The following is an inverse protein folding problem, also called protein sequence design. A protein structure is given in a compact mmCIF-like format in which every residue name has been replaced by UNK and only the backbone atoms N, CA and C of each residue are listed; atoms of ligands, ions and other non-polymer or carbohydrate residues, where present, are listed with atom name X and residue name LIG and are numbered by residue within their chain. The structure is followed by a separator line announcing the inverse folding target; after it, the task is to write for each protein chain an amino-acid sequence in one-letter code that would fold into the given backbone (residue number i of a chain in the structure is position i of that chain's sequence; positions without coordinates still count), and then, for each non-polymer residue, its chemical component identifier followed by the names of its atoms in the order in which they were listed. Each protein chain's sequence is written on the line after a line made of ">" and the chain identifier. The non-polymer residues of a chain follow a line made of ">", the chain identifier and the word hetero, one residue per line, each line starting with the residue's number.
data_IF_078346653609
#
_entry.id   IF_078346653609
#
_cell.length_a   1.000
_cell.length_b   1.000
_cell.length_c   1.000
_cell.angle_alpha   90.00
_cell.angle_beta   90.00
_cell.angle_gamma   90.00
#
_symmetry.space_group_name_H-M   'P 1'
#
loop_
_entity.id
_entity.type
_entity.pdbx_description
1 polymer ?
#
# COMPACT_ATOMS: atom_id res chain seq x y z
N UNK A 1 15.52 -17.87 76.98
CA UNK A 1 15.13 -17.49 75.64
C UNK A 1 14.90 -18.24 74.64
N UNK A 2 13.80 -17.91 73.79
CA UNK A 2 12.81 -19.09 72.95
C UNK A 2 13.58 -19.13 71.66
N UNK A 3 13.33 -20.56 71.36
CA UNK A 3 12.51 -20.41 69.87
C UNK A 3 14.13 -21.35 68.78
N UNK A 4 13.85 -22.59 68.91
CA UNK A 4 14.05 -23.35 67.54
C UNK A 4 13.50 -23.48 65.99
N UNK A 5 13.43 -23.70 65.02
CA UNK A 5 13.00 -23.71 63.87
C UNK A 5 13.47 -22.93 62.77
N UNK A 6 14.70 -22.88 61.51
CA UNK A 6 13.87 -23.39 60.56
C UNK A 6 14.80 -23.77 59.56
N UNK A 7 15.29 -25.00 59.57
CA UNK A 7 15.32 -25.61 58.18
C UNK A 7 14.17 -25.34 57.31
N UNK A 8 14.03 -25.61 56.02
CA UNK A 8 13.63 -25.34 54.54
C UNK A 8 13.47 -23.66 54.43
N UNK A 9 14.14 -23.91 53.57
CA UNK A 9 14.05 -22.91 52.11
C UNK A 9 15.01 -22.94 51.52
N UNK A 10 14.80 -23.66 51.06
CA UNK A 10 15.65 -24.22 49.66
C UNK A 10 14.75 -24.15 48.94
N UNK A 11 13.93 -22.99 48.10
CA UNK A 11 12.88 -22.77 47.59
C UNK A 11 13.70 -23.42 45.62
N UNK A 12 13.62 -24.60 45.30
CA UNK A 12 13.61 -25.03 43.54
C UNK A 12 13.82 -24.05 42.93
N UNK A 13 14.06 -23.80 42.24
CA UNK A 13 14.40 -22.97 40.89
C UNK A 13 12.59 -22.98 40.50
N UNK A 14 12.48 -21.66 40.27
CA UNK A 14 11.04 -21.25 40.00
C UNK A 14 11.26 -21.35 38.40
N UNK A 15 10.70 -22.74 38.51
CA UNK A 15 10.41 -23.20 36.81
C UNK A 15 9.70 -22.09 36.09
N UNK A 16 10.46 -21.38 35.09
CA UNK A 16 9.86 -20.86 34.24
C UNK A 16 9.29 -21.23 33.50
N UNK A 17 7.95 -21.35 33.95
CA UNK A 17 6.87 -22.07 33.31
C UNK A 17 6.71 -21.07 31.61
N UNK A 18 7.44 -21.83 30.20
CA UNK A 18 7.17 -21.32 29.17
C UNK A 18 5.98 -21.29 29.23
N UNK A 19 5.13 -20.56 28.91
CA UNK A 19 3.62 -20.29 28.40
C UNK A 19 3.68 -20.73 27.55
N UNK A 20 3.63 -21.66 27.00
CA UNK A 20 3.69 -22.50 25.41
C UNK A 20 2.19 -21.51 25.24
N UNK A 21 2.85 -20.31 23.71
CA UNK A 21 1.60 -20.14 23.69
C UNK A 21 0.58 -20.97 22.80
N UNK A 22 -0.67 -20.06 23.08
CA UNK A 22 -1.72 -21.22 22.52
C UNK A 22 -1.41 -21.34 20.98
N UNK A 23 -2.41 -22.49 20.49
CA UNK A 23 -1.63 -23.31 19.14
C UNK A 23 -2.30 -22.25 18.13
N UNK A 24 -3.21 -21.39 18.60
CA UNK A 24 -3.42 -20.49 17.17
C UNK A 24 -2.38 -19.40 17.20
N UNK A 25 -1.78 -19.01 18.23
CA UNK A 25 -1.00 -17.71 18.46
C UNK A 25 0.34 -17.98 16.97
N UNK A 26 0.40 -19.37 17.70
CA UNK A 26 1.46 -20.37 16.30
C UNK A 26 0.95 -20.29 15.04
N UNK A 27 0.07 -20.37 14.66
CA UNK A 27 -0.94 -20.57 13.69
C UNK A 27 -0.57 -18.87 13.23
N UNK A 28 -1.15 -17.99 13.89
CA UNK A 28 -1.02 -16.41 13.34
C UNK A 28 0.41 -16.26 12.81
N UNK A 29 0.96 -16.25 14.17
CA UNK A 29 2.77 -16.24 12.94
C UNK A 29 3.16 -16.76 12.00
N UNK A 30 3.10 -18.24 12.13
CA UNK A 30 3.14 -19.19 10.78
C UNK A 30 2.88 -18.77 9.17
N UNK A 31 1.46 -17.94 9.86
CA UNK A 31 0.71 -17.66 8.11
C UNK A 31 1.21 -16.67 7.88
N UNK A 32 1.89 -15.59 8.78
CA UNK A 32 2.47 -14.00 8.97
C UNK A 32 4.02 -14.58 7.97
N UNK A 33 4.14 -15.66 8.65
CA UNK A 33 5.89 -16.00 8.05
C UNK A 33 5.53 -16.95 6.55
N UNK A 34 4.65 -17.47 6.04
CA UNK A 34 4.47 -17.76 4.82
C UNK A 34 3.93 -16.55 3.94
N UNK A 35 3.12 -15.46 4.39
CA UNK A 35 2.89 -14.13 3.66
C UNK A 35 4.52 -13.66 3.07
N UNK A 36 5.14 -13.69 4.18
CA UNK A 36 7.11 -12.44 4.20
C UNK A 36 7.39 -13.30 3.38
N UNK A 37 7.51 -14.70 3.42
CA UNK A 37 8.06 -15.82 2.19
C UNK A 37 7.56 -15.63 1.16
N UNK A 38 6.37 -15.22 0.34
CA UNK A 38 5.29 -15.29 -0.38
C UNK A 38 6.19 -13.41 -1.31
N UNK A 39 5.99 -12.73 -0.30
CA UNK A 39 6.31 -11.43 -0.71
C UNK A 39 7.54 -10.67 -1.01
N UNK A 40 8.26 -12.09 -0.49
CA UNK A 40 9.76 -11.54 -1.16
C UNK A 40 10.43 -10.63 0.62
N UNK A 41 11.63 -10.36 0.29
CA UNK A 41 12.07 -9.22 1.48
C UNK A 41 12.62 -7.62 0.45
N UNK A 42 11.82 -7.43 0.05
CA UNK A 42 11.97 -5.85 -0.55
C UNK A 42 11.57 -4.87 0.68
N UNK A 43 12.78 -3.64 1.12
CA UNK A 43 12.55 -3.20 2.32
C UNK A 43 12.87 -1.57 1.86
N UNK A 44 12.82 -1.73 0.62
CA UNK A 44 13.14 -0.07 0.15
C UNK A 44 12.04 0.69 0.08
N UNK A 45 12.15 1.98 0.67
CA UNK A 45 10.99 3.11 0.96
C UNK A 45 10.18 3.10 -0.47
N UNK A 46 10.92 3.38 -1.42
CA UNK A 46 10.48 3.96 -3.29
C UNK A 46 9.97 1.97 -3.97
N UNK A 47 10.04 1.34 -2.96
CA UNK A 47 9.96 -0.32 -3.84
C UNK A 47 8.07 0.10 -3.55
N UNK A 48 7.38 -0.44 -4.71
CA UNK A 48 5.95 -0.61 -5.03
C UNK A 48 5.65 -1.78 -3.98
N UNK A 49 6.85 -2.55 -3.25
CA UNK A 49 6.05 -3.54 -1.91
C UNK A 49 6.91 -3.24 -0.69
N UNK A 50 5.80 -2.47 0.18
CA UNK A 50 6.40 -2.11 1.78
C UNK A 50 5.56 -3.55 2.70
N UNK A 51 6.52 -4.06 2.94
CA UNK A 51 6.20 -5.78 3.88
C UNK A 51 6.95 -4.82 5.24
N UNK A 52 5.83 -5.38 5.72
CA UNK A 52 5.80 -4.83 7.93
C UNK A 52 6.54 -3.19 7.75
N UNK A 53 6.17 -1.92 7.08
CA UNK A 53 6.94 -0.89 7.99
C UNK A 53 6.51 -0.41 9.06
N UNK A 54 7.97 -0.47 10.14
CA UNK A 54 7.71 -0.58 11.38
C UNK A 54 7.63 0.84 11.47
N UNK A 55 7.90 1.55 10.50
CA UNK A 55 7.75 3.43 10.42
C UNK A 55 6.35 4.04 9.84
N UNK A 56 5.72 3.52 9.67
CA UNK A 56 3.99 3.99 9.41
C UNK A 56 3.02 3.87 10.50
N UNK A 57 2.52 4.71 10.85
CA UNK A 57 1.67 4.07 11.96
C UNK A 57 0.48 5.62 11.90
N UNK A 58 -0.53 4.94 10.92
CA UNK A 58 -1.14 6.03 9.95
C UNK A 58 -2.71 6.89 11.56
N UNK A 59 -3.38 7.84 11.66
CA UNK A 59 -4.04 8.52 12.17
C UNK A 59 -5.34 7.43 12.97
N UNK A 60 -5.86 6.63 12.05
CA UNK A 60 -6.97 6.25 12.03
C UNK A 60 -6.48 4.45 13.32
N UNK A 61 -5.34 4.19 12.64
CA UNK A 61 -4.92 3.03 13.31
C UNK A 61 -5.52 2.75 14.32
N UNK A 62 -5.80 1.47 14.60
CA UNK A 62 -5.66 1.17 16.53
C UNK A 62 -4.32 0.05 16.70
N UNK A 63 -4.36 0.45 18.07
CA UNK A 63 -3.54 0.24 19.12
C UNK A 63 -2.48 -0.94 18.57
N UNK A 64 -3.35 -2.10 18.30
CA UNK A 64 -3.01 -3.38 18.42
C UNK A 64 -3.07 -4.05 16.57
N UNK A 65 -3.38 -2.93 15.62
CA UNK A 65 -3.66 -3.54 14.58
C UNK A 65 -2.35 -3.67 13.70
N UNK A 66 -1.65 -4.88 13.14
CA UNK A 66 -0.37 -4.61 12.55
C UNK A 66 -0.77 -4.71 10.88
N UNK A 67 -0.10 -3.57 10.45
CA UNK A 67 0.44 -3.51 8.85
C UNK A 67 1.00 -4.73 8.43
N UNK A 68 0.52 -5.90 7.69
CA UNK A 68 0.98 -6.46 6.84
C UNK A 68 1.79 -5.89 5.88
N UNK A 69 1.08 -5.67 4.94
CA UNK A 69 1.58 -4.92 3.56
C UNK A 69 0.97 -3.75 3.24
N UNK A 70 1.98 -2.94 2.78
CA UNK A 70 1.65 -1.60 2.43
C UNK A 70 1.71 -1.91 0.81
N UNK A 71 1.29 -1.22 -0.21
CA UNK A 71 1.76 -1.69 -1.84
C UNK A 71 0.95 -0.20 -2.21
N UNK A 72 2.01 -0.21 -3.50
CA UNK A 72 1.86 1.53 -4.00
C UNK A 72 2.13 1.03 -5.77
N UNK A 73 1.01 1.65 -6.65
CA UNK A 73 1.36 2.20 -8.08
C UNK A 73 2.33 1.41 -8.41
N UNK A 74 2.38 0.34 -9.82
CA UNK A 74 3.40 0.18 -10.29
C UNK A 74 4.59 1.42 -10.69
N UNK A 75 5.58 1.35 -10.53
CA UNK A 75 6.71 2.89 -11.35
C UNK A 75 6.50 2.94 -12.90
N UNK A 76 6.09 1.60 -13.71
CA UNK A 76 5.32 2.08 -15.25
C UNK A 76 4.22 2.69 -15.36
N UNK A 77 3.74 2.82 -14.25
CA UNK A 77 2.27 4.07 -14.69
C UNK A 77 2.96 5.32 -14.53
N UNK A 78 4.06 5.72 -13.90
CA UNK A 78 5.02 6.92 -14.20
C UNK A 78 5.35 7.43 -15.31
N UNK A 79 5.61 6.23 -16.71
CA UNK A 79 5.65 6.43 -17.69
C UNK A 79 5.26 7.70 -18.56
N UNK A 80 3.49 7.07 -18.46
CA UNK A 80 2.77 8.14 -19.25
C UNK A 80 2.62 9.24 -19.05
N UNK A 81 2.44 9.91 -17.32
CA UNK A 81 2.57 11.15 -17.69
C UNK A 81 3.88 11.93 -17.85
N UNK A 82 5.42 11.08 -17.28
CA UNK A 82 6.56 11.83 -18.01
C UNK A 82 6.59 11.94 -19.57
N UNK A 83 5.87 11.33 -20.21
CA UNK A 83 6.27 11.39 -21.31
C UNK A 83 5.47 12.41 -21.85
N UNK A 84 4.19 12.66 -21.31
CA UNK A 84 3.44 13.79 -21.36
C UNK A 84 3.88 14.99 -21.10
N UNK A 85 4.83 15.23 -20.23
CA UNK A 85 5.73 16.37 -19.08
C UNK A 85 6.69 16.73 -20.45
N UNK A 86 7.35 15.54 -20.98
CA UNK A 86 8.26 15.74 -21.93
C UNK A 86 8.07 16.24 -23.33
N UNK A 87 6.70 16.07 -23.40
CA UNK A 87 6.33 16.44 -24.96
C UNK A 87 5.71 18.14 -24.64
N UNK A 88 5.15 18.42 -23.29
CA UNK A 88 4.84 19.80 -23.01
C UNK A 88 6.12 20.92 -23.21
N UNK A 89 7.05 19.95 -22.24
CA UNK A 89 8.76 20.66 -22.27
C UNK A 89 9.06 21.07 -23.36
N UNK A 90 8.74 19.93 -25.02
CA UNK A 90 8.93 20.62 -26.43
C UNK A 90 8.37 21.59 -26.94
N UNK A 91 7.07 21.78 -26.33
CA UNK A 91 6.43 22.64 -26.97
C UNK A 91 6.61 24.20 -27.25
N UNK A 92 7.46 24.65 -26.21
CA UNK A 92 8.02 25.97 -26.15
C UNK A 92 8.80 26.42 -27.77
N UNK A 93 9.76 25.23 -27.37
CA UNK A 93 10.95 24.60 -28.22
C UNK A 93 10.20 24.58 -29.93
N UNK A 94 9.36 24.08 -29.97
CA UNK A 94 8.45 23.85 -31.27
C UNK A 94 7.85 25.20 -31.48
N UNK A 95 7.17 26.08 -30.58
CA UNK A 95 6.66 26.90 -31.32
C UNK A 95 7.17 28.37 -32.00
N UNK A 96 8.95 28.18 -32.17
CA UNK A 96 9.29 29.07 -31.85
C UNK A 96 9.51 29.17 -33.67
N UNK A 97 9.24 27.68 -34.08
CA UNK A 97 8.92 27.45 -36.23
C UNK A 97 7.91 28.11 -36.43
N UNK A 98 6.81 28.51 -35.29
CA UNK A 98 5.51 29.39 -35.91
C UNK A 98 5.51 30.63 -36.50
N UNK A 99 5.16 30.95 -37.53
CA UNK A 99 5.24 32.45 -38.24
C UNK A 99 4.60 33.47 -37.48
N UNK A 100 3.76 33.18 -36.58
CA UNK A 100 3.14 34.21 -35.64
C UNK A 100 4.14 34.61 -34.45
N UNK A 101 5.11 33.25 -34.25
CA UNK A 101 6.20 33.75 -33.10
C UNK A 101 6.68 35.46 -33.18
N UNK A 102 7.38 35.51 -34.64
CA UNK A 102 8.22 36.52 -34.67
C UNK A 102 7.72 37.71 -34.37
N UNK A 103 6.25 38.31 -34.83
CA UNK A 103 5.59 39.25 -34.86
C UNK A 103 5.25 39.80 -33.29
N UNK A 104 5.19 38.59 -32.11
CA UNK A 104 4.94 39.26 -30.88
C UNK A 104 6.19 40.05 -30.22
N UNK A 105 5.69 40.62 -29.12
CA UNK A 105 7.32 41.38 -28.75
C UNK A 105 7.72 40.28 -27.72
N UNK A 106 9.06 40.70 -27.57
CA UNK A 106 10.44 39.60 -26.82
C UNK A 106 9.57 39.71 -25.96
N UNK A 107 9.31 40.57 -24.95
CA UNK A 107 8.62 40.89 -23.25
C UNK A 107 7.38 39.56 -23.18
N UNK A 108 6.70 39.92 -23.84
CA UNK A 108 5.27 38.80 -24.25
C UNK A 108 5.73 37.53 -24.22
N UNK A 109 6.82 37.12 -25.52
CA UNK A 109 7.04 35.72 -25.72
C UNK A 109 7.96 35.12 -24.63
N UNK A 110 8.62 36.09 -23.66
CA UNK A 110 9.07 35.45 -22.58
C UNK A 110 8.39 35.53 -21.13
N UNK A 111 7.41 36.06 -21.24
CA UNK A 111 6.02 35.83 -20.05
C UNK A 111 4.96 34.63 -20.78
N UNK A 112 5.14 34.56 -22.21
CA UNK A 112 4.37 33.20 -22.39
C UNK A 112 5.14 31.80 -22.20
N UNK A 113 6.39 31.69 -22.24
CA UNK A 113 7.43 30.84 -21.86
C UNK A 113 7.30 30.67 -20.49
N UNK A 114 7.67 30.95 -19.69
CA UNK A 114 7.89 31.02 -17.84
C UNK A 114 6.25 30.69 -17.78
N UNK A 115 5.44 31.37 -18.06
CA UNK A 115 3.69 30.78 -17.70
C UNK A 115 3.35 29.21 -18.44
N UNK A 116 4.31 28.87 -19.33
CA UNK A 116 4.00 27.29 -20.05
C UNK A 116 4.80 26.78 -19.04
N UNK A 117 6.07 26.89 -18.62
CA UNK A 117 6.90 26.29 -17.84
C UNK A 117 6.28 26.08 -15.94
N UNK A 118 5.65 26.96 -16.05
CA UNK A 118 4.93 26.87 -14.87
C UNK A 118 3.68 26.10 -14.70
N UNK A 119 2.56 26.05 -15.43
CA UNK A 119 1.92 25.28 -15.79
C UNK A 119 2.42 23.81 -16.18
N UNK A 120 3.28 23.51 -16.85
CA UNK A 120 4.13 22.05 -17.00
C UNK A 120 4.60 21.68 -15.97
N UNK A 121 5.21 22.11 -15.02
CA UNK A 121 5.82 22.09 -13.59
C UNK A 121 4.31 21.99 -12.31
N UNK A 122 3.30 22.31 -12.66
CA UNK A 122 2.36 22.39 -11.56
C UNK A 122 1.68 20.85 -11.85
N UNK A 123 1.54 20.73 -13.03
CA UNK A 123 1.09 19.20 -13.98
C UNK A 123 1.48 18.10 -13.49
N UNK A 124 3.33 18.34 -13.72
CA UNK A 124 4.12 17.19 -13.73
C UNK A 124 4.13 16.48 -11.67
N UNK A 125 4.25 18.09 -10.94
CA UNK A 125 3.95 17.41 -9.65
C UNK A 125 2.66 17.56 -9.16
N UNK A 126 1.61 17.44 -9.63
CA UNK A 126 0.34 17.07 -9.14
C UNK A 126 0.38 15.82 -9.88
N UNK A 127 0.84 14.90 -10.93
CA UNK A 127 0.51 14.07 -11.58
C UNK A 127 1.70 12.68 -10.78
N UNK A 128 2.69 13.42 -10.10
CA UNK A 128 3.98 12.77 -9.38
C UNK A 128 2.97 12.90 -7.72
N UNK A 129 2.44 13.56 -7.05
CA UNK A 129 1.73 13.50 -5.74
C UNK A 129 0.90 12.62 -5.79
N UNK A 130 -0.26 12.34 -7.18
CA UNK A 130 -1.26 11.79 -6.86
C UNK A 130 -0.83 10.10 -6.67
N UNK A 131 0.50 9.58 -7.78
CA UNK A 131 1.02 8.76 -7.87
C UNK A 131 1.85 8.17 -6.57
N UNK A 132 2.22 9.17 -5.80
CA UNK A 132 2.87 9.17 -4.51
C UNK A 132 2.42 8.80 -3.35
N UNK A 133 1.00 9.49 -3.19
CA UNK A 133 0.30 8.98 -2.11
C UNK A 133 -1.04 8.11 -2.63
N UNK A 134 -0.86 7.41 -3.44
CA UNK A 134 -1.86 6.55 -3.93
C UNK A 134 -1.20 5.32 -3.25
N UNK A 135 -1.65 4.89 -2.20
CA UNK A 135 -1.25 3.88 -1.49
C UNK A 135 -2.57 2.70 -1.32
N UNK A 136 -2.21 1.55 -1.43
CA UNK A 136 -2.68 0.33 -0.82
C UNK A 136 -2.39 -0.12 0.59
N UNK A 137 -3.07 -0.98 2.08
CA UNK A 137 -2.52 -1.11 2.60
C UNK A 137 -3.56 -2.43 3.13
N UNK A 138 -2.55 -3.57 3.46
CA UNK A 138 -3.33 -4.75 4.10
C UNK A 138 -2.94 -4.81 5.74
N UNK A 139 -4.05 -4.81 6.28
CA UNK A 139 -3.63 -4.82 7.49
C UNK A 139 -4.03 -6.13 8.16
N UNK A 140 -3.95 -7.04 9.63
CA UNK A 140 -4.67 -8.19 10.07
C UNK A 140 -6.41 -8.22 10.28
N UNK A 141 -6.63 -7.01 10.35
CA UNK A 141 -8.38 -6.67 9.87
C UNK A 141 -8.74 -6.36 8.81
N UNK A 142 -8.27 -5.68 8.02
CA UNK A 142 -9.00 -4.89 6.99
C UNK A 142 -8.27 -4.58 6.08
N UNK A 143 -8.37 -3.97 4.87
CA UNK A 143 -8.21 -3.64 3.32
C UNK A 143 -8.64 -2.16 3.63
N UNK A 144 -7.50 -1.30 3.05
CA UNK A 144 -7.82 0.21 2.99
C UNK A 144 -7.12 0.31 1.85
N UNK A 145 -8.00 1.53 0.92
CA UNK A 145 -7.77 2.14 -0.26
C UNK A 145 -7.72 3.60 -0.07
N UNK A 146 -6.66 4.04 -0.51
CA UNK A 146 -6.15 5.77 0.05
C UNK A 146 -5.61 5.99 -1.49
N UNK A 147 -6.84 6.75 -2.39
CA UNK A 147 -6.82 7.49 -3.54
C UNK A 147 -6.70 8.82 -4.29
N UNK A 148 -5.98 9.45 -4.53
CA UNK A 148 -5.89 10.76 -4.82
C UNK A 148 -6.10 11.14 -6.08
N UNK A 149 -7.39 11.29 -6.79
CA UNK A 149 -7.45 12.06 -7.97
C UNK A 149 -6.72 13.14 -8.19
N UNK A 150 -7.21 14.20 -7.28
CA UNK A 150 -6.36 15.71 -7.57
C UNK A 150 -5.59 15.54 -6.25
N UNK A 151 -5.19 16.52 -5.85
CA UNK A 151 -4.87 17.48 -4.27
C UNK A 151 -5.74 18.32 -3.74
N UNK A 152 -6.99 18.13 -3.95
CA UNK A 152 -7.73 18.34 -3.15
C UNK A 152 -9.37 17.25 -2.66
N UNK A 153 -9.21 15.97 -3.64
CA UNK A 153 -9.88 15.41 -3.72
C UNK A 153 -8.90 14.04 -3.60
N UNK A 154 -9.57 13.56 -2.17
CA UNK A 154 -9.03 11.94 -1.41
C UNK A 154 -10.19 11.40 -1.14
N UNK A 155 -9.83 10.13 -1.97
CA UNK A 155 -10.94 9.22 -1.77
C UNK A 155 -10.42 8.52 -0.64
N UNK A 156 -10.84 7.82 0.70
CA UNK A 156 -10.48 6.53 1.29
C UNK A 156 -11.94 6.03 1.81
N UNK A 157 -11.36 4.48 1.48
CA UNK A 157 -11.80 3.59 1.44
C UNK A 157 -11.44 2.45 2.00
N UNK A 158 -12.67 1.66 3.05
CA UNK A 158 -12.28 0.37 4.07
C UNK A 158 -13.15 -0.55 3.89
N UNK A 159 -12.62 -2.00 4.30
CA UNK A 159 -13.22 -2.82 4.17
C UNK A 159 -12.49 -3.83 5.15
N UNK A 160 -13.16 -4.50 6.08
CA UNK A 160 -13.09 -5.71 6.69
C UNK A 160 -12.51 -6.62 6.00
N UNK A 161 -11.63 -7.43 6.68
CA UNK A 161 -11.39 -8.71 5.55
C UNK A 161 -12.85 -9.80 5.72
N UNK A 162 -13.18 -10.10 6.64
CA UNK A 162 -14.16 -10.73 7.31
C UNK A 162 -15.56 -10.46 6.33
N UNK A 163 -15.57 -9.76 5.32
CA UNK A 163 -16.37 -8.56 5.00
C UNK A 163 -16.21 -8.87 3.51
N UNK A 164 -14.76 -9.77 2.80
CA UNK A 164 -14.76 -9.84 1.49
C UNK A 164 -14.87 -11.21 1.24
N UNK A 165 -15.92 -11.12 -0.45
CA UNK A 165 -16.66 -11.63 -0.47
C UNK A 165 -15.49 -12.97 -1.84
N UNK A 166 -15.12 -11.96 -2.36
CA UNK A 166 -14.20 -12.33 -3.40
C UNK A 166 -12.98 -11.39 -4.17
N UNK A 167 -12.09 -12.14 -4.47
CA UNK A 167 -10.55 -11.23 -4.56
C UNK A 167 -10.54 -11.65 -6.05
N UNK A 168 -10.54 -10.91 -7.58
CA UNK A 168 -10.08 -11.46 -8.74
C UNK A 168 -9.16 -9.76 -9.41
N UNK A 169 -7.84 -10.71 -9.99
CA UNK A 169 -7.13 -10.02 -10.87
C UNK A 169 -7.57 -9.80 -12.16
N UNK A 170 -7.14 -8.64 -12.68
CA UNK A 170 -7.34 -8.25 -14.43
C UNK A 170 -5.55 -7.81 -14.68
N UNK A 171 -5.53 -8.33 -15.51
CA UNK A 171 -4.11 -8.07 -16.16
C UNK A 171 -4.54 -7.66 -17.82
N UNK A 172 -4.52 -7.27 -18.08
CA UNK A 172 -4.79 -7.04 -19.63
C UNK A 172 -3.56 -5.51 -20.41
N UNK A 173 -3.38 -6.57 -21.47
CA UNK A 173 -2.26 -5.38 -22.49
C UNK A 173 -0.79 -6.14 -22.28
N UNK A 174 0.06 -5.45 -23.42
CA UNK A 174 1.43 -6.25 -23.69
C UNK A 174 2.17 -5.74 -22.74
N UNK A 175 2.41 -3.95 -22.23
CA UNK A 175 3.17 -3.76 -21.29
C UNK A 175 2.57 -4.13 -19.61
N UNK A 176 1.18 -4.57 -19.29
CA UNK A 176 1.07 -4.85 -18.36
C UNK A 176 1.54 -6.70 -17.52
N UNK A 177 1.29 -7.87 -19.10
CA UNK A 177 1.53 -8.80 -19.21
C UNK A 177 3.55 -8.91 -19.20
N UNK A 178 4.06 -8.12 -19.86
CA UNK A 178 5.86 -7.61 -19.93
C UNK A 178 6.33 -7.50 -18.60
N UNK A 179 5.39 -6.59 -17.56
CA UNK A 179 6.11 -6.09 -16.21
C UNK A 179 5.07 -6.63 -15.14
N UNK A 180 4.49 -7.83 -15.23
CA UNK A 180 4.19 -8.43 -14.56
C UNK A 180 3.17 -7.26 -13.53
N UNK A 181 2.24 -6.48 -13.89
CA UNK A 181 1.56 -5.34 -13.16
C UNK A 181 0.25 -5.79 -13.57
N UNK A 182 -0.90 -4.88 -12.69
CA UNK A 182 -1.94 -5.54 -13.24
C UNK A 182 -3.37 -4.67 -11.80
N UNK A 183 -4.38 -4.86 -12.39
CA UNK A 183 -5.20 -4.40 -10.99
C UNK A 183 -5.65 -5.66 -10.39
N UNK A 184 -6.11 -5.35 -9.08
CA UNK A 184 -7.06 -6.01 -8.05
C UNK A 184 -8.20 -5.90 -7.46
N UNK A 185 -9.33 -6.49 -7.84
CA UNK A 185 -10.74 -5.91 -7.11
C UNK A 185 -10.91 -6.83 -6.47
N UNK A 186 -11.33 -6.79 -5.17
CA UNK A 186 -12.09 -6.57 -3.85
C UNK A 186 -13.53 -6.72 -3.73
N UNK A 187 -14.22 -7.58 -3.80
CA UNK A 187 -15.76 -7.27 -3.61
C UNK A 187 -15.88 -7.60 -2.29
N UNK A 188 -16.82 -6.98 -1.83
CA UNK A 188 -16.94 -6.86 -0.23
C UNK A 188 -18.69 -6.43 0.06
N UNK A 189 -19.10 -7.29 1.39
CA UNK A 189 -20.39 -7.12 1.46
C UNK A 189 -20.53 -5.98 2.65
N UNK A 190 -19.29 -4.73 2.83
CA UNK A 190 -19.81 -3.54 3.66
C UNK A 190 -20.29 -2.41 2.77
N UNK A 191 -20.57 -1.29 3.26
CA UNK A 191 -21.04 -0.17 2.56
C UNK A 191 -20.46 0.00 0.99
N UNK A 192 -18.94 0.39 0.98
CA UNK A 192 -18.10 0.02 0.10
C UNK A 192 -18.35 -1.62 -1.32
N UNK A 193 -19.03 -1.29 -1.91
CA UNK A 193 -19.37 -2.58 -2.68
C UNK A 193 -17.77 -3.59 -3.53
N UNK A 194 -17.12 -2.35 -3.58
CA UNK A 194 -15.57 -3.07 -4.73
C UNK A 194 -14.72 -2.13 -4.53
N UNK A 195 -13.53 -2.60 -3.85
CA UNK A 195 -12.01 -2.10 -3.71
C UNK A 195 -11.26 -2.43 -4.70
N UNK A 196 -10.88 -1.32 -5.43
CA UNK A 196 -10.16 -1.83 -6.87
C UNK A 196 -8.78 -1.14 -6.59
N UNK A 197 -7.43 -2.00 -6.62
CA UNK A 197 -6.40 -1.69 -6.47
C UNK A 197 -5.40 -1.53 -8.07
N UNK A 198 -5.35 -0.40 -8.19
CA UNK A 198 -4.86 -0.32 -9.36
C UNK A 198 -3.26 -0.66 -9.76
N UNK A 199 -3.02 -1.28 -11.41
CA UNK A 199 -1.56 -1.46 -11.33
C UNK A 199 -0.70 -1.47 -10.32
N UNK A 200 -1.01 -2.51 -9.22
CA UNK A 200 -0.18 -3.21 -8.32
C UNK A 200 0.14 -4.02 -9.35
N UNK A 201 1.58 -4.46 -8.35
CA UNK A 201 2.62 -5.37 -8.85
C UNK A 201 2.61 -6.82 -9.01
N UNK A 202 2.52 -7.85 -9.26
CA UNK A 202 2.07 -9.36 -9.34
C UNK A 202 1.46 -9.40 -8.55
N UNK A 203 -0.34 -9.14 -9.07
CA UNK A 203 -1.78 -9.00 -8.67
C UNK A 203 -1.84 -10.44 -8.13
N UNK A 204 -1.61 -11.53 -8.48
CA UNK A 204 -1.65 -13.06 -8.62
C UNK A 204 -0.58 -13.18 -7.00
N UNK A 205 0.65 -12.98 -6.60
CA UNK A 205 0.56 -12.70 -5.04
C UNK A 205 -0.45 -12.09 -3.90
N UNK A 206 -0.78 -10.75 -4.57
CA UNK A 206 -1.64 -10.16 -3.70
C UNK A 206 -3.17 -10.98 -3.64
N UNK A 207 -3.41 -11.08 -4.68
CA UNK A 207 -5.16 -12.88 -4.08
C UNK A 207 -3.82 -13.55 -3.25
N UNK A 208 -3.09 -14.09 -3.38
CA UNK A 208 -2.93 -15.35 -2.74
C UNK A 208 -2.81 -14.65 -0.70
N UNK A 209 -2.10 -13.28 -0.66
CA UNK A 209 -2.20 -12.96 0.71
C UNK A 209 -3.52 -12.19 1.51
N UNK A 210 -4.50 -11.97 0.35
CA UNK A 210 -6.00 -11.76 0.96
C UNK A 210 -6.66 -12.93 1.35
N UNK A 211 -6.77 -14.35 0.27
CA UNK A 211 -6.87 -15.13 0.79
C UNK A 211 -6.67 -15.86 1.89
N UNK A 212 -5.32 -15.94 2.00
CA UNK A 212 -4.84 -16.23 3.52
C UNK A 212 -5.18 -15.53 4.77
N UNK A 213 -5.03 -14.48 4.44
CA UNK A 213 -5.76 -13.48 5.69
C UNK A 213 -6.89 -13.50 5.79
N UNK A 214 -8.01 -14.26 5.05
CA UNK A 214 -9.35 -14.20 4.92
C UNK A 214 -9.62 -15.47 5.74
N UNK A 215 -8.91 -16.55 5.07
CA UNK A 215 -8.43 -17.65 5.88
C UNK A 215 -8.41 -17.83 7.72
N UNK A 216 -7.13 -17.31 7.60
CA UNK A 216 -6.83 -17.04 9.05
C UNK A 216 -8.27 -15.96 9.99
N UNK A 217 -9.02 -14.82 9.49
CA UNK A 217 -10.05 -14.74 10.53
C UNK A 217 -10.95 -15.03 10.38
N UNK A 218 -11.52 -16.08 9.37
CA UNK A 218 -12.39 -17.13 9.40
C UNK A 218 -11.84 -17.51 10.64
N UNK A 219 -10.93 -18.67 10.92
CA UNK A 219 -10.12 -19.28 11.94
C UNK A 219 -10.39 -18.93 13.27
N UNK A 220 -10.64 -17.28 13.75
CA UNK A 220 -10.18 -16.57 15.04
C UNK A 220 -11.81 -16.20 14.84
N UNK A 221 -12.89 -16.42 13.58
CA UNK A 221 -13.80 -15.99 14.18
C UNK A 221 -14.68 -17.41 14.92
N UNK A 222 -14.04 -18.38 13.98
CA UNK A 222 -14.92 -20.04 14.67
C UNK A 222 -14.26 -20.14 16.11
N UNK A 223 -12.73 -19.87 16.32
CA UNK A 223 -12.60 -19.62 17.69
C UNK A 223 -13.24 -18.82 18.41
N UNK A 224 -13.55 -17.44 18.49
CA UNK A 224 -14.33 -16.70 19.43
C UNK A 224 -13.22 -15.42 19.77
N UNK A 225 -12.28 -15.31 18.76
CA UNK A 225 -11.36 -14.39 18.74
C UNK A 225 -10.92 -13.45 18.11
N UNK A 226 -12.27 -12.95 16.96
CA UNK A 226 -12.32 -11.71 16.18
C UNK A 226 -12.80 -11.01 17.27
N UNK A 227 -11.74 -9.71 16.68
CA UNK A 227 -11.76 -8.51 18.20
C UNK A 227 -12.42 -7.50 17.28
#
# INVERSE_FOLDING_TARGET
>A
MVRASNLDLVAPDEIIEIKKDPPSLRNSGEVRQKVYDLLGHTSNPLSSFLIKPHVFKFKEQDDKEEIILVMRPHWFTNVSWVVSTIGMLMVPMLAQFLPVWGEVPLKYQTLGILFWYMITLAYALESFLSWYFDVYIITDERVIDIEFRNLLDKKFAEAKISMIQDVSSRVAGISQTMFNYGDVRVQTAAEIPELCFEKVSNPDKVIKVLQMMREEEELEAIEGRVR
#
